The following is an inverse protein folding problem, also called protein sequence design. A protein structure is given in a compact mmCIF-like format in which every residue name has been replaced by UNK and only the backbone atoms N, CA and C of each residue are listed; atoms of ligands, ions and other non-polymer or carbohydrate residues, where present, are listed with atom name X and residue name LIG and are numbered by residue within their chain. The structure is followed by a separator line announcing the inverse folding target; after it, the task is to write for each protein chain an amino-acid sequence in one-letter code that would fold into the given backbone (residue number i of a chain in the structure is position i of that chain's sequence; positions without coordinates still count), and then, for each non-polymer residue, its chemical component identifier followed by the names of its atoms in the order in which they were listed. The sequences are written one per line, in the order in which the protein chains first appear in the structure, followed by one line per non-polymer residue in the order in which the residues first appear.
data_IF_852751398481
#
_entry.id   IF_852751398481
#
_cell.length_a   1.000
_cell.length_b   1.000
_cell.length_c   1.000
_cell.angle_alpha   90.00
_cell.angle_beta   90.00
_cell.angle_gamma   90.00
#
_symmetry.space_group_name_H-M   'P 1'
#
loop_
_entity.id
_entity.type
_entity.pdbx_description
1 polymer ?
#
# COMPACT_ATOMS: atom_id res chain seq x y z
N UNK A 1 9.53 10.22 -0.32
CA UNK A 1 9.99 11.63 -0.32
C UNK A 1 8.02 12.05 0.57
N UNK A 2 7.46 12.51 1.37
CA UNK A 2 6.82 12.49 1.62
C UNK A 2 5.95 13.26 0.75
N UNK A 3 4.12 12.86 0.64
CA UNK A 3 3.15 13.70 0.02
C UNK A 3 2.40 14.69 0.54
N UNK A 4 2.57 15.99 -0.33
CA UNK A 4 2.12 17.50 0.21
C UNK A 4 0.76 17.52 0.91
N UNK A 5 1.04 18.11 1.97
CA UNK A 5 -0.32 18.55 2.66
C UNK A 5 -1.14 19.86 1.82
N UNK A 6 -2.22 19.39 1.36
CA UNK A 6 -3.19 19.87 0.31
C UNK A 6 -4.02 20.76 1.37
N UNK A 7 -4.69 20.28 2.33
CA UNK A 7 -5.45 20.53 3.31
C UNK A 7 -5.18 20.42 4.80
N UNK A 8 -4.32 21.53 5.26
CA UNK A 8 -3.82 20.84 6.75
C UNK A 8 -4.64 20.82 8.17
N UNK A 9 -6.07 20.96 7.47
CA UNK A 9 -7.25 19.97 8.48
C UNK A 9 -6.94 18.36 8.80
N UNK A 10 -6.34 17.49 7.55
CA UNK A 10 -6.03 16.44 7.17
C UNK A 10 -4.52 15.91 7.76
N UNK A 11 -4.60 15.08 8.69
CA UNK A 11 -3.47 14.39 8.53
C UNK A 11 -2.50 14.21 7.75
N UNK A 12 -1.08 13.79 7.67
CA UNK A 12 -0.21 13.27 6.80
C UNK A 12 0.04 11.89 6.89
N UNK A 13 -0.35 11.29 5.48
CA UNK A 13 -0.56 9.97 5.17
C UNK A 13 0.00 9.53 4.10
N UNK A 14 0.10 8.14 3.90
CA UNK A 14 1.15 7.74 2.95
C UNK A 14 0.71 6.47 2.11
N UNK A 15 1.55 6.13 1.25
CA UNK A 15 1.19 4.59 0.77
C UNK A 15 2.39 3.62 1.06
N UNK A 16 2.18 2.88 1.93
CA UNK A 16 2.85 2.04 1.92
C UNK A 16 2.55 0.34 1.86
N UNK A 17 2.64 0.31 0.46
CA UNK A 17 1.80 -1.12 -0.38
C UNK A 17 3.03 -2.29 0.94
N UNK A 18 1.89 -3.08 1.72
CA UNK A 18 2.65 -4.00 2.38
C UNK A 18 2.19 -5.41 2.19
N UNK A 19 3.13 -6.71 1.43
CA UNK A 19 3.29 -7.96 1.07
C UNK A 19 2.59 -8.32 2.65
N UNK A 20 2.28 -9.69 2.36
CA UNK A 20 1.99 -10.24 3.57
C UNK A 20 1.73 -11.99 2.87
N UNK A 21 2.39 -13.00 3.69
CA UNK A 21 2.16 -14.23 3.16
C UNK A 21 0.94 -15.00 4.03
N UNK A 22 0.75 -15.82 3.56
CA UNK A 22 -0.95 -16.81 3.88
C UNK A 22 -0.55 -18.28 3.56
N UNK A 23 -1.77 -18.96 4.80
CA UNK A 23 -1.59 -20.79 4.64
C UNK A 23 -3.24 -20.30 3.64
N UNK A 24 -2.90 -20.93 2.83
CA UNK A 24 -4.55 -21.49 2.07
C UNK A 24 -5.23 -22.12 2.57
N UNK A 25 -6.62 -22.14 2.60
CA UNK A 25 -7.55 -22.28 3.77
C UNK A 25 -7.48 -24.27 3.38
N UNK A 26 -7.59 -24.43 2.25
CA UNK A 26 -7.47 -26.15 1.54
C UNK A 26 -6.22 -27.00 1.56
N UNK A 27 -4.69 -25.78 2.62
CA UNK A 27 -3.53 -26.70 1.99
C UNK A 27 -3.28 -28.19 3.50
N UNK A 28 -2.62 -28.80 3.03
CA UNK A 28 -2.33 -30.37 3.52
C UNK A 28 -1.35 -30.53 4.72
N UNK A 29 -0.55 -29.34 4.52
CA UNK A 29 0.23 -29.53 5.47
C UNK A 29 0.44 -28.55 5.85
N UNK A 30 -0.54 -27.92 7.01
CA UNK A 30 -1.23 -26.33 8.07
C UNK A 30 -0.01 -26.57 8.93
N UNK A 31 0.71 -27.15 9.99
CA UNK A 31 1.27 -27.38 10.68
C UNK A 31 2.13 -27.10 10.60
N UNK A 32 3.49 -27.62 9.11
CA UNK A 32 4.32 -27.00 9.23
C UNK A 32 4.65 -25.84 8.48
N UNK A 33 3.79 -25.15 7.37
CA UNK A 33 2.82 -24.31 7.55
C UNK A 33 3.00 -22.74 8.25
N UNK A 34 2.47 -22.99 9.48
CA UNK A 34 2.19 -22.10 10.20
C UNK A 34 4.09 -22.77 11.09
N UNK A 35 4.65 -23.28 11.33
CA UNK A 35 6.03 -23.39 11.56
C UNK A 35 7.22 -22.40 10.87
N UNK A 36 6.83 -22.33 9.46
CA UNK A 36 7.46 -21.35 8.20
C UNK A 36 6.97 -20.10 8.73
N UNK A 37 5.66 -19.99 8.84
CA UNK A 37 5.30 -18.21 8.80
C UNK A 37 5.70 -17.80 10.17
N UNK A 38 5.67 -18.58 11.76
CA UNK A 38 6.92 -17.91 12.75
C UNK A 38 8.18 -17.67 12.35
N UNK A 39 8.73 -19.10 11.62
CA UNK A 39 10.12 -18.87 11.09
C UNK A 39 10.25 -16.86 10.53
N UNK A 40 9.14 -17.15 9.50
CA UNK A 40 9.66 -15.39 8.59
C UNK A 40 9.31 -14.79 9.45
N UNK A 41 8.08 -15.07 10.27
CA UNK A 41 7.87 -13.66 11.16
C UNK A 41 8.85 -12.90 12.32
N UNK A 42 9.95 -14.40 12.03
CA UNK A 42 11.30 -13.25 13.42
C UNK A 42 11.84 -12.22 13.36
N UNK A 43 12.13 -11.40 13.47
CA UNK A 43 12.90 -9.89 13.62
C UNK A 43 13.94 -9.93 12.26
N UNK A 44 14.71 -11.04 13.06
CA UNK A 44 16.16 -10.96 12.08
C UNK A 44 15.53 -11.46 10.73
N UNK A 45 14.78 -12.61 10.42
CA UNK A 45 14.18 -13.08 9.43
C UNK A 45 13.33 -12.20 8.45
N UNK A 46 12.76 -11.36 9.24
CA UNK A 46 12.01 -10.09 8.44
C UNK A 46 13.27 -8.89 7.57
N UNK A 47 14.10 -8.72 8.72
CA UNK A 47 15.52 -7.96 8.92
C UNK A 47 16.37 -8.65 6.90
N UNK A 48 16.41 -9.62 7.32
CA UNK A 48 17.06 -10.44 5.88
C UNK A 48 16.30 -10.32 4.66
N UNK A 49 14.91 -10.61 4.77
CA UNK A 49 14.16 -10.50 3.66
C UNK A 49 14.02 -8.82 3.14
N UNK A 50 13.62 -8.48 3.98
CA UNK A 50 13.61 -6.64 3.95
C UNK A 50 14.89 -5.93 2.69
N UNK A 51 16.46 -6.58 3.32
CA UNK A 51 17.49 -6.26 2.96
C UNK A 51 17.83 -6.15 1.20
N UNK A 52 17.06 -7.88 1.37
CA UNK A 52 17.79 -8.75 0.10
C UNK A 52 16.67 -8.05 -1.04
N UNK A 53 15.70 -7.57 -0.44
CA UNK A 53 14.49 -6.72 -1.41
C UNK A 53 14.21 -5.65 -1.74
N UNK A 54 15.22 -5.17 -0.97
CA UNK A 54 15.32 -3.47 -0.98
C UNK A 54 13.97 -2.42 -0.48
N UNK A 55 13.90 -3.62 0.45
CA UNK A 55 11.77 -2.65 1.03
C UNK A 55 12.26 -2.81 2.55
N UNK A 56 11.45 -1.92 3.19
CA UNK A 56 11.28 -1.38 4.88
C UNK A 56 10.29 -3.33 5.46
N UNK A 57 11.19 -3.53 6.46
CA UNK A 57 9.99 -4.82 7.38
C UNK A 57 8.95 -3.87 7.93
N UNK A 58 8.28 -4.94 7.51
CA UNK A 58 7.13 -4.96 8.72
C UNK A 58 6.72 -5.16 9.85
N UNK A 59 7.68 -6.04 10.32
CA UNK A 59 8.32 -6.33 11.79
C UNK A 59 9.04 -5.18 12.56
N UNK A 60 8.05 -4.24 13.84
CA UNK A 60 9.02 -3.23 14.04
C UNK A 60 10.11 -3.50 15.08
N UNK A 61 10.34 -5.04 15.33
CA UNK A 61 11.54 -5.19 15.95
C UNK A 61 12.91 -5.41 14.99
N UNK A 62 12.44 -5.34 13.75
CA UNK A 62 13.60 -5.66 12.78
C UNK A 62 14.77 -4.73 12.76
N UNK A 63 16.10 -5.20 12.27
CA UNK A 63 16.78 -4.25 12.48
C UNK A 63 16.70 -3.14 11.82
N UNK A 64 17.06 -1.56 11.78
CA UNK A 64 17.14 -0.06 11.21
C UNK A 64 17.42 -0.93 9.17
N UNK A 65 17.15 -0.36 8.62
CA UNK A 65 17.68 -0.12 6.86
C UNK A 65 18.81 0.59 7.23
N UNK A 66 19.78 0.07 6.28
CA UNK A 66 21.38 0.68 6.03
C UNK A 66 21.11 1.66 5.32
N UNK A 67 20.85 1.83 3.92
CA UNK A 67 20.15 2.42 2.94
C UNK A 67 19.70 4.07 3.34
N UNK A 68 20.11 4.75 3.03
CA UNK A 68 19.45 6.39 3.27
C UNK A 68 18.05 6.56 2.69
N UNK A 69 17.75 6.15 1.86
CA UNK A 69 16.33 6.48 1.25
C UNK A 69 15.36 5.62 1.87
N UNK A 70 15.82 4.39 2.30
CA UNK A 70 15.21 3.49 3.47
C UNK A 70 14.88 4.08 4.76
N UNK A 71 15.92 4.76 5.04
CA UNK A 71 15.87 5.25 6.85
C UNK A 71 14.72 6.67 6.51
N UNK A 72 15.02 7.49 5.47
CA UNK A 72 14.34 8.88 4.94
C UNK A 72 12.57 8.10 4.69
N UNK A 73 12.91 7.34 4.45
CA UNK A 73 10.96 6.39 4.15
C UNK A 73 10.46 5.87 5.29
N UNK A 74 11.58 5.18 6.17
CA UNK A 74 10.89 4.77 7.76
C UNK A 74 10.58 5.94 8.06
N UNK A 75 11.32 7.26 8.30
CA UNK A 75 11.06 8.59 9.40
C UNK A 75 9.26 8.90 8.76
N UNK A 76 9.01 9.07 7.59
CA UNK A 76 7.82 9.79 6.76
C UNK A 76 7.04 8.67 7.27
N UNK A 77 7.15 7.60 7.13
CA UNK A 77 6.12 6.27 7.19
C UNK A 77 5.57 6.41 8.90
N UNK A 78 6.85 5.98 9.92
CA UNK A 78 6.69 6.75 11.14
C UNK A 78 5.82 7.56 11.68
N UNK A 79 5.96 8.84 11.20
CA UNK A 79 5.49 10.20 11.55
C UNK A 79 4.15 10.14 10.61
N UNK A 80 3.66 9.04 9.75
CA UNK A 80 2.07 9.58 9.63
C UNK A 80 0.72 9.18 10.36
N UNK A 81 0.24 9.71 10.00
CA UNK A 81 -1.05 9.69 10.85
C UNK A 81 -1.99 7.77 10.62
N UNK A 82 -1.68 7.05 9.04
CA UNK A 82 -1.93 6.06 9.09
C UNK A 82 -1.45 5.84 7.16
N UNK A 83 -1.30 4.92 6.81
CA UNK A 83 -0.78 4.22 5.62
C UNK A 83 -1.80 3.46 5.11
N UNK A 84 -1.66 3.85 3.94
CA UNK A 84 -2.51 2.93 2.48
C UNK A 84 -1.63 2.40 1.51
N UNK A 85 -2.43 1.62 1.20
CA UNK A 85 -1.79 -0.07 0.57
C UNK A 85 -2.18 0.27 -1.32
N UNK A 86 -1.80 1.50 -1.65
CA UNK A 86 -2.40 2.12 -2.89
C UNK A 86 -3.81 2.28 -3.57
N UNK A 87 -3.89 2.90 -4.71
CA UNK A 87 -5.28 3.10 -4.89
C UNK A 87 -5.78 1.93 -5.03
N UNK A 88 -4.65 0.86 -6.48
CA UNK A 88 -5.06 -0.09 -6.96
C UNK A 88 -5.57 -1.22 -5.70
N UNK A 89 -5.11 -1.15 -4.78
CA UNK A 89 -4.99 -2.13 -3.33
C UNK A 89 -6.02 -1.70 -2.47
N UNK A 90 -6.84 -0.60 -2.36
CA UNK A 90 -7.64 -0.23 -1.58
C UNK A 90 -9.00 -0.10 -1.95
N UNK A 91 -8.95 -0.84 -3.39
CA UNK A 91 -9.94 -0.63 -4.58
C UNK A 91 -10.57 -1.53 -4.62
N UNK A 92 -11.63 -2.47 -5.80
CA UNK A 92 -11.84 -3.30 -6.14
C UNK A 92 -11.13 -3.26 -7.36
N UNK A 93 -10.70 -4.17 -8.38
CA UNK A 93 -9.76 -4.16 -9.58
C UNK A 93 -10.64 -3.37 -10.62
N UNK A 94 -12.08 -3.47 -11.00
CA UNK A 94 -12.38 -2.70 -12.06
C UNK A 94 -12.77 -1.44 -11.62
N UNK A 95 -12.48 -0.94 -9.93
CA UNK A 95 -12.74 0.43 -9.76
C UNK A 95 -11.34 1.13 -10.00
N UNK A 96 -10.21 0.58 -9.29
CA UNK A 96 -8.96 0.78 -9.99
C UNK A 96 -8.63 1.05 -11.41
N UNK A 97 -9.22 0.56 -12.20
CA UNK A 97 -9.03 0.30 -13.48
C UNK A 97 -9.65 2.18 -14.05
N UNK A 98 -11.11 2.46 -13.95
CA UNK A 98 -11.94 3.41 -14.07
C UNK A 98 -10.94 4.65 -13.01
N UNK A 99 -10.45 4.75 -11.52
CA UNK A 99 -9.74 5.94 -11.46
C UNK A 99 -8.57 6.00 -11.95
N UNK A 100 -7.87 4.40 -12.46
CA UNK A 100 -6.50 5.24 -12.75
C UNK A 100 -6.43 5.82 -14.58
N UNK A 101 -7.63 5.36 -15.38
CA UNK A 101 -7.93 6.17 -16.41
C UNK A 101 -7.87 7.65 -15.85
N UNK A 102 -9.07 7.87 -15.25
CA UNK A 102 -9.39 9.19 -14.92
C UNK A 102 -8.21 10.54 -14.32
N UNK A 103 -7.25 9.50 -13.30
CA UNK A 103 -5.93 9.95 -13.19
C UNK A 103 -5.17 10.49 -13.78
N UNK A 104 -4.95 9.81 -15.34
CA UNK A 104 -3.97 9.70 -16.61
C UNK A 104 -4.52 10.99 -17.53
N UNK A 105 -5.56 10.68 -17.13
CA UNK A 105 -7.16 12.10 -17.94
C UNK A 105 -6.51 13.41 -17.45
N UNK A 106 -6.78 13.60 -16.00
CA UNK A 106 -6.61 14.63 -15.33
C UNK A 106 -5.24 15.18 -15.43
N UNK A 107 -3.90 14.49 -16.26
CA UNK A 107 -2.27 14.94 -15.87
C UNK A 107 -2.39 15.62 -16.96
N UNK A 108 -2.88 15.06 -18.31
CA UNK A 108 -3.30 15.80 -19.58
C UNK A 108 -4.29 16.60 -19.86
N UNK A 109 -4.91 16.94 -18.90
CA UNK A 109 -6.30 17.49 -19.85
C UNK A 109 -7.17 17.52 -18.51
N UNK A 110 -6.31 18.89 -17.37
CA UNK A 110 -6.79 19.23 -16.54
C UNK A 110 -7.90 20.30 -16.04
N UNK A 111 -8.62 20.37 -16.96
CA UNK A 111 -9.80 21.01 -17.35
C UNK A 111 -11.02 20.26 -17.80
N UNK A 112 -10.80 18.68 -17.55
CA UNK A 112 -12.08 18.13 -17.96
C UNK A 112 -12.14 17.36 -16.43
N UNK A 113 -11.20 17.96 -15.07
CA UNK A 113 -11.68 17.70 -13.77
C UNK A 113 -13.05 17.34 -13.39
N UNK A 114 -14.26 17.97 -13.98
CA UNK A 114 -15.56 17.68 -13.38
C UNK A 114 -16.30 16.32 -14.41
N UNK A 115 -16.07 16.11 -15.92
CA UNK A 115 -16.18 15.23 -16.27
C UNK A 115 -15.48 13.94 -15.93
N UNK A 116 -14.46 13.88 -15.55
CA UNK A 116 -13.21 12.90 -15.00
C UNK A 116 -14.19 12.02 -13.60
N UNK A 117 -14.51 13.02 -12.97
CA UNK A 117 -15.43 13.23 -11.17
C UNK A 117 -16.51 12.30 -11.21
N UNK A 118 -17.15 12.90 -12.28
CA UNK A 118 -18.72 12.28 -12.88
C UNK A 118 -18.68 11.06 -13.68
N UNK A 119 -17.73 10.39 -14.23
CA UNK A 119 -17.37 9.25 -15.06
C UNK A 119 -16.89 8.48 -13.53
N UNK A 120 -15.86 8.65 -12.98
CA UNK A 120 -15.55 7.80 -11.93
C UNK A 120 -16.57 7.69 -10.93
N UNK A 121 -17.38 8.65 -10.78
CA UNK A 121 -18.81 8.50 -10.01
C UNK A 121 -19.96 7.55 -10.38
N UNK A 122 -20.36 7.59 -11.76
CA UNK A 122 -20.84 6.56 -12.61
C UNK A 122 -20.66 5.11 -12.09
N UNK A 123 -19.29 4.95 -12.28
CA UNK A 123 -18.46 3.08 -12.02
C UNK A 123 -18.83 2.93 -10.77
N UNK A 124 -18.15 3.93 -9.89
CA UNK A 124 -18.44 3.66 -8.59
C UNK A 124 -19.68 3.02 -7.83
N UNK A 125 -21.01 4.24 -8.60
CA UNK A 125 -22.18 3.56 -8.35
C UNK A 125 -22.67 2.30 -8.97
N UNK A 126 -22.02 1.88 -10.09
CA UNK A 126 -22.42 0.35 -10.41
C UNK A 126 -21.47 -0.49 -10.12
N UNK A 127 -20.26 -0.41 -9.45
CA UNK A 127 -19.09 -1.40 -9.03
C UNK A 127 -19.73 -1.92 -7.85
N UNK A 128 -19.99 -1.08 -6.85
CA UNK A 128 -20.77 -1.00 -5.68
C UNK A 128 -21.69 -0.63 -5.20
N UNK A 129 -23.41 -1.15 -5.95
CA UNK A 129 -24.01 -1.17 -5.97
C UNK A 129 -24.46 -2.43 -4.69
N UNK A 130 -24.83 -1.67 -4.09
CA UNK A 130 -25.90 -2.50 -2.93
C UNK A 130 -27.07 -2.62 -3.32
#
# INVERSE_FOLDING_TARGET
FQFPVIDGSVRTYEDAPTDSMHIPSKAKNKADAKKFLAYVARPDIQGTIAQASGMLSSNNQSPVPDDEFLKIGFKVLSESAGLAQFYDRDTTPEMAKEGMKGFQEFMVKPEREKQIRQRIERARKRIYKQ
#
